data_IF_760750092933
#
_entry.id   IF_760750092933
#
_cell.length_a   1.000
_cell.length_b   1.000
_cell.length_c   1.000
_cell.angle_alpha   90.00
_cell.angle_beta   90.00
_cell.angle_gamma   90.00
#
_symmetry.space_group_name_H-M   'P 1'
#
loop_
_entity.id
_entity.type
_entity.pdbx_description
1 polymer ?
#
# COMPACT_ATOMS: atom_id res chain seq x y z
N UNK A 1 -15.21 -18.79 21.92
CA UNK A 1 -13.99 -18.38 21.91
C UNK A 1 -13.78 -17.71 20.48
N UNK A 2 -12.43 -17.36 20.44
CA UNK A 2 -12.05 -16.86 19.05
C UNK A 2 -10.95 -17.85 18.22
N UNK A 3 -10.93 -18.14 17.19
CA UNK A 3 -10.16 -19.40 16.43
C UNK A 3 -9.34 -18.88 15.82
N UNK A 4 -9.70 -17.26 15.41
CA UNK A 4 -8.81 -16.24 14.14
C UNK A 4 -8.83 -14.80 14.45
N UNK A 5 -8.14 -14.23 14.35
CA UNK A 5 -8.03 -12.87 14.18
C UNK A 5 -7.20 -12.37 12.68
N UNK A 6 -8.69 -11.36 12.13
CA UNK A 6 -8.09 -10.60 10.77
C UNK A 6 -7.59 -8.74 11.30
N UNK A 7 -6.44 -8.32 11.13
CA UNK A 7 -6.48 -7.53 10.44
C UNK A 7 -6.16 -7.13 9.10
N UNK A 8 -6.41 -5.96 9.10
CA UNK A 8 -7.02 -5.12 7.43
C UNK A 8 -6.97 -4.12 7.68
N UNK A 9 -5.88 -3.31 7.02
CA UNK A 9 -5.35 -2.02 7.17
C UNK A 9 -5.44 -1.15 8.78
N UNK A 10 -5.09 -2.18 9.67
CA UNK A 10 -4.90 -1.23 10.69
C UNK A 10 -3.24 -0.54 11.06
N UNK A 11 -3.89 0.23 11.86
CA UNK A 11 -2.71 1.22 12.26
C UNK A 11 -2.24 1.12 13.50
N UNK A 12 -2.58 -0.11 13.81
CA UNK A 12 -2.15 -0.80 15.45
C UNK A 12 -1.10 -1.71 14.90
N UNK A 13 0.75 -1.82 15.59
CA UNK A 13 1.19 -2.78 15.88
C UNK A 13 0.74 -3.58 16.57
N UNK A 14 0.63 -4.85 16.46
CA UNK A 14 0.42 -5.64 17.25
C UNK A 14 1.50 -6.02 18.61
N UNK A 15 1.60 -5.88 19.79
CA UNK A 15 2.33 -6.23 20.49
C UNK A 15 2.77 -7.71 20.83
N UNK A 16 4.22 -7.75 21.12
CA UNK A 16 4.54 -9.86 21.26
C UNK A 16 3.29 -10.31 22.37
N UNK A 17 2.86 -10.11 23.46
CA UNK A 17 2.10 -10.37 24.14
C UNK A 17 0.64 -11.33 23.32
N UNK A 18 0.47 -9.77 22.70
CA UNK A 18 -0.89 -10.50 21.67
C UNK A 18 -0.24 -11.62 21.10
N UNK A 19 0.33 -11.47 20.35
CA UNK A 19 1.23 -12.07 18.79
C UNK A 19 1.29 -13.75 19.64
N UNK A 20 1.91 -13.56 20.62
CA UNK A 20 1.43 -15.06 21.39
C UNK A 20 0.51 -15.77 22.22
N UNK A 21 -0.45 -15.18 22.46
CA UNK A 21 -1.85 -15.64 22.73
C UNK A 21 -2.39 -16.00 21.47
N UNK A 22 -2.59 -15.67 20.43
CA UNK A 22 -3.11 -15.19 18.95
C UNK A 22 -2.03 -16.44 18.08
N UNK A 23 -1.33 -16.60 18.89
CA UNK A 23 0.23 -17.96 17.88
C UNK A 23 -0.19 -18.87 16.78
N UNK A 24 0.07 -17.99 15.77
CA UNK A 24 -0.59 -18.75 14.07
C UNK A 24 -2.08 -18.86 14.35
N UNK A 25 -2.76 -17.51 14.96
CA UNK A 25 -4.29 -17.40 14.48
C UNK A 25 -4.25 -16.24 14.09
N UNK A 26 -3.60 -15.04 13.89
CA UNK A 26 -3.53 -13.81 13.86
C UNK A 26 -2.88 -13.81 12.12
N UNK A 27 -3.85 -12.89 11.34
CA UNK A 27 -3.39 -12.70 9.91
C UNK A 27 -3.19 -11.38 9.93
N UNK A 28 -3.14 -10.42 8.77
CA UNK A 28 -3.03 -9.50 8.20
C UNK A 28 -3.31 -9.75 6.90
N UNK A 29 -4.42 -8.75 6.44
CA UNK A 29 -4.22 -9.02 5.09
C UNK A 29 -3.42 -7.63 4.15
N UNK A 30 -2.92 -7.98 3.42
CA UNK A 30 -1.73 -7.38 2.89
C UNK A 30 -1.64 -6.69 1.24
N UNK A 31 -2.18 -5.25 0.88
CA UNK A 31 -2.44 -5.17 -0.39
C UNK A 31 -1.20 -4.89 -1.11
N UNK A 32 -0.22 -5.95 -0.86
CA UNK A 32 0.72 -6.22 -1.86
C UNK A 32 1.16 -7.46 -2.19
N UNK A 33 2.17 -7.66 -2.75
CA UNK A 33 3.01 -9.27 -2.67
C UNK A 33 4.14 -8.66 -1.24
N UNK A 34 4.41 -9.82 -0.99
CA UNK A 34 5.14 -10.22 0.00
C UNK A 34 6.10 -11.02 -0.76
N UNK A 35 7.06 -11.23 -0.44
CA UNK A 35 8.10 -9.70 0.37
C UNK A 35 8.45 -8.46 -0.77
N UNK A 36 8.01 -8.49 -1.58
CA UNK A 36 8.35 -7.46 -2.41
C UNK A 36 8.04 -6.01 -2.38
N UNK A 37 7.08 -5.73 -1.78
CA UNK A 37 6.46 -4.35 -0.94
C UNK A 37 5.92 -4.64 0.69
N UNK A 38 7.01 -4.13 1.47
CA UNK A 38 6.36 -4.47 3.03
C UNK A 38 5.72 -2.55 3.43
N UNK A 39 5.20 -2.65 4.23
CA UNK A 39 4.39 -1.53 4.25
C UNK A 39 3.71 -0.88 3.59
N UNK A 40 4.14 0.46 2.79
CA UNK A 40 3.95 0.87 1.64
C UNK A 40 2.94 2.35 1.76
N UNK A 41 3.01 2.50 0.11
CA UNK A 41 1.93 3.71 -0.26
C UNK A 41 1.77 3.38 -1.57
N UNK A 42 0.42 3.51 -1.89
CA UNK A 42 0.06 3.68 -3.13
C UNK A 42 0.92 4.60 -4.16
N UNK A 43 1.10 5.78 -3.52
CA UNK A 43 2.35 7.01 -4.21
C UNK A 43 3.27 6.22 -4.53
N UNK A 44 3.97 5.46 -3.58
CA UNK A 44 5.21 4.67 -4.19
C UNK A 44 5.00 4.28 -5.47
N UNK A 45 3.88 3.15 -5.57
CA UNK A 45 4.00 2.49 -6.74
C UNK A 45 3.96 3.46 -8.03
N UNK A 46 3.36 4.67 -7.77
CA UNK A 46 3.35 5.78 -8.85
C UNK A 46 4.19 6.37 -9.36
N UNK A 47 4.93 6.52 -8.23
CA UNK A 47 6.16 7.18 -8.28
C UNK A 47 7.58 6.32 -9.29
N UNK A 48 7.67 4.83 -8.83
CA UNK A 48 8.31 4.09 -9.08
C UNK A 48 7.58 3.48 -10.57
N UNK A 49 6.88 4.34 -11.12
CA UNK A 49 6.06 3.62 -12.57
C UNK A 49 5.50 1.93 -12.12
N UNK A 50 5.31 1.23 -11.04
CA UNK A 50 4.76 0.54 -10.75
C UNK A 50 3.71 0.01 -11.07
N UNK A 51 2.68 0.07 -12.14
CA UNK A 51 1.36 -0.11 -12.23
C UNK A 51 0.88 -1.53 -12.51
N UNK A 52 1.02 -2.30 -11.17
CA UNK A 52 0.14 -3.58 -10.80
C UNK A 52 -0.53 -3.24 -9.43
N UNK A 53 -1.59 -4.52 -9.19
CA UNK A 53 -2.30 -4.34 -7.97
C UNK A 53 -2.08 -6.31 -7.46
N UNK A 54 -2.33 -6.22 -6.21
CA UNK A 54 -2.22 -7.70 -5.47
C UNK A 54 -2.52 -7.72 -4.21
N UNK A 55 -2.63 -8.87 -3.74
CA UNK A 55 -2.90 -8.91 -2.12
C UNK A 55 -1.91 -10.17 -1.68
N UNK A 56 -1.94 -10.13 -0.44
CA UNK A 56 -1.26 -10.87 0.96
C UNK A 56 -2.42 -11.62 1.73
N UNK A 57 -2.39 -12.94 2.00
CA UNK A 57 -2.82 -13.03 3.61
C UNK A 57 -1.61 -13.76 4.06
N UNK A 58 -0.90 -12.77 5.21
CA UNK A 58 0.37 -13.80 5.98
C UNK A 58 0.21 -13.79 7.44
N UNK A 59 0.81 -14.39 8.07
CA UNK A 59 1.08 -14.46 9.79
C UNK A 59 1.25 -13.02 10.45
N UNK A 60 0.76 -12.64 11.20
CA UNK A 60 1.55 -11.74 11.93
C UNK A 60 2.41 -12.02 12.95
N UNK A 61 4.06 -12.02 12.82
CA UNK A 61 4.80 -11.72 13.53
C UNK A 61 5.46 -10.47 14.29
N UNK A 62 6.39 -9.98 14.55
CA UNK A 62 6.59 -9.40 15.16
C UNK A 62 7.47 -8.00 14.59
N UNK A 63 7.56 -8.30 13.23
CA UNK A 63 8.13 -7.40 12.21
C UNK A 63 7.09 -7.16 11.52
N UNK A 64 7.18 -6.01 10.71
CA UNK A 64 6.19 -5.52 9.67
C UNK A 64 5.87 -6.14 8.21
N UNK A 65 5.12 -6.99 7.88
CA UNK A 65 4.33 -7.42 7.22
C UNK A 65 5.77 -9.24 6.90
N UNK A 66 6.09 -8.93 7.89
CA UNK A 66 7.38 -9.94 7.43
C UNK A 66 6.69 -11.35 8.10
N UNK A 67 5.99 -11.88 8.48
CA UNK A 67 5.34 -13.08 8.72
C UNK A 67 4.93 -13.90 7.36
N UNK A 68 4.84 -15.61 7.67
CA UNK A 68 4.31 -16.39 6.54
C UNK A 68 3.56 -16.53 5.95
N UNK A 69 3.99 -16.44 4.61
CA UNK A 69 2.52 -16.03 3.34
C UNK A 69 1.63 -17.63 3.60
N UNK A 70 0.20 -17.02 3.44
CA UNK A 70 -0.55 -17.63 3.63
C UNK A 70 -0.84 -18.19 2.35
N UNK A 71 -1.35 -17.03 1.70
CA UNK A 71 -2.49 -16.82 0.49
C UNK A 71 -1.55 -15.21 -0.27
N UNK A 72 -1.46 -15.72 -1.71
CA UNK A 72 -1.39 -14.12 -2.69
C UNK A 72 -2.29 -14.34 -4.00
N UNK A 73 -2.26 -13.42 -4.40
CA UNK A 73 -3.11 -13.07 -5.80
C UNK A 73 -1.85 -13.48 -6.85
N UNK A 74 -2.24 -13.22 -7.83
CA UNK A 74 -1.35 -12.78 -9.05
C UNK A 74 -1.40 -11.55 -9.29
N UNK A 75 -0.42 -10.70 -9.83
CA UNK A 75 -0.26 -9.45 -10.07
C UNK A 75 -1.44 -9.02 -11.14
N UNK A 76 -1.93 -8.08 -11.11
CA UNK A 76 -3.17 -7.24 -11.79
C UNK A 76 -2.71 -5.68 -12.53
N UNK A 77 -2.18 -5.71 -13.72
CA UNK A 77 -1.69 -4.59 -14.29
C UNK A 77 -2.89 -3.61 -14.17
N UNK A 78 -2.63 -2.80 -13.60
CA UNK A 78 -3.56 -1.59 -13.87
C UNK A 78 -2.94 -0.28 -15.01
N UNK A 79 -3.89 0.59 -15.65
CA UNK A 79 -3.36 1.89 -16.51
C UNK A 79 -2.38 2.41 -15.99
N UNK A 80 -1.79 3.06 -16.73
CA UNK A 80 -0.47 4.12 -16.33
C UNK A 80 -0.72 5.46 -15.63
N UNK A 81 -2.46 5.19 -16.35
CA UNK A 81 -3.33 6.90 -16.00
C UNK A 81 -3.78 6.51 -14.38
N UNK A 82 -3.39 5.18 -13.74
CA UNK A 82 -4.40 5.04 -12.78
C UNK A 82 -3.92 5.81 -11.34
N UNK A 83 -4.58 6.27 -10.57
CA UNK A 83 -4.57 7.22 -9.36
C UNK A 83 -4.47 6.18 -7.78
N UNK A 84 -4.16 6.31 -6.90
CA UNK A 84 -3.91 6.21 -5.42
C UNK A 84 -5.58 5.36 -5.34
N UNK A 85 -6.61 6.45 -5.93
CA UNK A 85 -7.67 5.69 -5.86
C UNK A 85 -8.19 4.26 -6.88
N UNK A 86 -7.71 4.51 -8.38
CA UNK A 86 -7.80 3.17 -8.17
C UNK A 86 -6.65 2.09 -7.96
N UNK A 87 -5.86 1.97 -7.61
CA UNK A 87 -4.87 1.38 -6.98
C UNK A 87 -6.30 0.60 -5.93
N UNK A 88 -6.30 1.38 -4.65
CA UNK A 88 -7.23 1.10 -3.67
C UNK A 88 -8.46 0.29 -4.02
N UNK A 89 -9.33 0.93 -5.24
CA UNK A 89 -10.74 -0.59 -5.53
C UNK A 89 -9.59 -1.18 -5.76
N UNK A 90 -9.03 -1.33 -6.90
CA UNK A 90 -8.35 -2.59 -7.43
C UNK A 90 -7.46 -3.99 -6.31
N UNK A 91 -6.87 -3.12 -5.43
CA UNK A 91 -6.67 -4.15 -4.70
C UNK A 91 -7.42 -4.24 -3.35
N UNK A 92 -8.61 -3.42 -3.38
CA UNK A 92 -9.67 -3.90 -2.41
C UNK A 92 -10.08 -5.55 -3.00
N UNK A 93 -10.47 -5.64 -4.64
CA UNK A 93 -10.99 -6.68 -5.30
C UNK A 93 -9.94 -7.83 -5.31
N UNK A 94 -8.55 -7.46 -5.00
CA UNK A 94 -7.55 -8.61 -4.88
C UNK A 94 -7.34 -9.24 -3.58
N UNK A 95 -7.86 -8.16 -2.58
CA UNK A 95 -8.32 -8.40 -0.92
C UNK A 95 -9.43 -9.60 -0.96
N UNK A 96 -10.47 -9.01 -1.36
CA UNK A 96 -11.80 -10.04 -1.61
C UNK A 96 -11.78 -11.26 -1.95
N UNK A 97 -11.23 -11.37 -2.89
CA UNK A 97 -10.52 -12.84 -3.57
C UNK A 97 -9.96 -13.71 -3.11
N UNK A 98 -8.98 -13.40 -1.71
CA UNK A 98 -8.37 -14.26 -1.43
C UNK A 98 -8.87 -14.54 -0.03
N UNK A 99 -9.77 -13.38 0.87
CA UNK A 99 -10.26 -13.68 1.74
C UNK A 99 -11.27 -14.72 1.36
N UNK A 100 -12.20 -14.74 0.61
CA UNK A 100 -13.05 -15.72 -0.05
C UNK A 100 -12.53 -17.17 -0.29
N UNK A 101 -11.09 -16.91 -0.59
CA UNK A 101 -10.65 -18.57 -0.94
C UNK A 101 -10.24 -18.93 0.60
N UNK A 102 -9.54 -17.90 1.56
CA UNK A 102 -8.87 -18.31 2.73
C UNK A 102 -10.29 -18.83 3.81
N UNK A 103 -11.43 -18.26 3.67
CA UNK A 103 -12.53 -18.81 4.70
C UNK A 103 -13.25 -19.86 4.01
N UNK A 104 -13.19 -20.05 2.66
CA UNK A 104 -13.50 -21.61 2.07
C UNK A 104 -12.48 -22.52 2.41
N UNK A 105 -11.20 -22.72 2.76
CA UNK A 105 -10.35 -23.39 3.17
C UNK A 105 -10.27 -23.81 4.49
N UNK A 106 -10.87 -22.18 5.25
CA UNK A 106 -11.18 -23.30 6.64
C UNK A 106 -12.67 -23.61 7.03
N UNK A 107 -13.21 -22.96 6.42
CA UNK A 107 -14.58 -24.03 6.27
C UNK A 107 -14.71 -25.29 5.88
N UNK A 108 -13.35 -25.52 5.00
CA UNK A 108 -13.38 -27.06 4.57
C UNK A 108 -12.25 -27.80 5.19
N UNK A 109 -11.76 -27.54 6.43
CA UNK A 109 -10.94 -28.05 6.78
C UNK A 109 -9.33 -27.73 6.60
N UNK A 110 -9.09 -27.21 5.11
CA UNK A 110 -8.17 -27.74 4.24
C UNK A 110 -6.57 -27.01 4.99
N UNK A 111 -5.66 -27.97 4.19
CA UNK A 111 -4.16 -27.38 5.08
C UNK A 111 -4.01 -26.10 4.59
N UNK A 112 -3.33 -25.17 4.88
CA UNK A 112 -2.89 -24.21 4.29
C UNK A 112 -1.08 -24.10 3.72
N UNK A 113 -0.80 -24.20 2.53
CA UNK A 113 0.75 -24.37 2.42
C UNK A 113 1.39 -23.26 2.17
N UNK A 114 1.83 -23.19 3.38
CA UNK A 114 2.62 -21.61 4.41
C UNK A 114 4.33 -21.23 3.98
N UNK A 115 4.26 -20.52 3.50
CA UNK A 115 5.25 -19.94 2.79
C UNK A 115 6.59 -19.01 3.52
N UNK A 116 7.99 -19.51 4.21
CA UNK A 116 8.80 -18.23 4.76
C UNK A 116 9.03 -16.84 3.76
N UNK A 117 8.76 -15.83 4.32
CA UNK A 117 9.43 -14.83 3.72
C UNK A 117 10.92 -15.23 3.19
N UNK A 118 11.18 -14.60 1.71
CA UNK A 118 12.99 -14.54 1.64
C UNK A 118 12.78 -12.84 1.58
N UNK A 119 13.82 -12.97 3.09
CA UNK A 119 14.23 -11.73 3.66
C UNK A 119 15.00 -10.96 3.20
N UNK A 120 16.01 -11.47 2.10
CA UNK A 120 16.95 -10.48 1.25
C UNK A 120 16.23 -10.08 0.32
N UNK A 121 15.08 -10.46 -0.28
CA UNK A 121 14.28 -9.29 -1.05
C UNK A 121 13.22 -9.17 -1.12
N UNK A 122 13.28 -8.48 0.08
CA UNK A 122 11.85 -6.99 0.28
C UNK A 122 12.55 -5.83 -0.03
N UNK A 123 11.30 -5.02 0.12
CA UNK A 123 11.51 -3.52 -0.19
C UNK A 123 10.80 -2.64 1.01
N UNK A 124 11.15 -2.23 1.89
CA UNK A 124 10.47 -1.17 2.69
C UNK A 124 10.31 0.23 2.23
N UNK A 125 8.74 0.01 2.19
CA UNK A 125 8.23 1.50 1.96
C UNK A 125 7.66 2.07 3.02
N UNK A 126 7.71 2.99 3.51
CA UNK A 126 7.53 3.85 4.54
C UNK A 126 6.16 3.98 4.74
N UNK A 127 5.23 4.76 5.31
CA UNK A 127 4.05 5.42 5.03
C UNK A 127 4.47 6.56 4.84
N UNK A 128 3.81 7.05 3.59
CA UNK A 128 3.79 8.38 2.88
C UNK A 128 2.64 9.38 3.25
N UNK A 129 2.86 10.21 4.40
CA UNK A 129 1.64 11.33 4.51
C UNK A 129 1.84 12.42 3.38
N UNK A 130 0.77 12.58 2.81
CA UNK A 130 1.11 13.59 1.59
C UNK A 130 0.88 15.14 2.74
N UNK A 131 0.36 15.46 3.49
CA UNK A 131 0.29 16.75 3.81
C UNK A 131 1.81 17.17 4.64
N UNK A 132 2.61 15.98 4.53
CA UNK A 132 3.71 16.81 5.36
C UNK A 132 4.92 16.86 4.03
N UNK A 133 4.95 15.47 3.43
CA UNK A 133 5.92 15.22 2.23
C UNK A 133 5.64 15.24 0.82
N UNK A 134 4.43 15.79 0.80
CA UNK A 134 3.88 15.96 -0.50
C UNK A 134 4.26 17.44 -1.44
N UNK A 135 5.45 17.75 -0.85
CA UNK A 135 5.84 19.31 -1.51
C UNK A 135 6.60 19.42 -2.91
N UNK A 136 6.21 19.75 -3.23
CA UNK A 136 6.24 19.75 -4.59
C UNK A 136 7.96 20.41 -5.23
N UNK A 137 9.03 19.98 -5.11
CA UNK A 137 10.11 20.71 -5.92
C UNK A 137 9.86 20.89 -6.97
N UNK A 138 9.85 21.83 -7.35
CA UNK A 138 9.52 22.54 -9.24
C UNK A 138 11.30 22.46 -9.54
N UNK A 139 12.16 22.51 -9.20
CA UNK A 139 13.67 21.57 -9.90
C UNK A 139 13.49 20.14 -11.02
N UNK A 140 12.29 19.81 -10.23
CA UNK A 140 12.47 18.56 -10.30
C UNK A 140 11.78 18.16 -12.20
N UNK A 141 12.24 17.13 -12.92
CA UNK A 141 11.62 17.08 -14.15
C UNK A 141 10.15 17.07 -14.07
N UNK A 142 9.89 17.42 -15.08
CA UNK A 142 8.30 17.53 -15.14
C UNK A 142 7.80 17.00 -15.20
N UNK A 143 7.88 15.75 -15.85
CA UNK A 143 7.22 14.35 -15.74
C UNK A 143 7.22 13.90 -14.84
N UNK A 144 8.33 13.87 -13.65
CA UNK A 144 7.82 13.45 -12.50
C UNK A 144 7.09 14.12 -11.56
N UNK A 145 7.45 15.62 -11.44
CA UNK A 145 6.20 16.52 -11.16
C UNK A 145 4.71 15.69 -11.18
N UNK A 146 4.59 15.84 -12.38
CA UNK A 146 3.26 15.20 -12.95
C UNK A 146 2.70 13.85 -12.13
N UNK A 147 3.53 12.71 -12.21
CA UNK A 147 3.84 11.65 -11.52
C UNK A 147 3.91 11.90 -10.23
N UNK A 148 4.13 12.89 -9.52
CA UNK A 148 4.40 12.65 -7.95
C UNK A 148 2.57 13.45 -7.54
N UNK A 149 2.37 14.67 -8.14
CA UNK A 149 1.13 14.88 -8.25
C UNK A 149 -0.07 14.21 -8.15
N UNK A 150 0.31 13.25 -9.29
CA UNK A 150 -0.80 12.20 -9.16
C UNK A 150 -0.77 11.10 -8.24
N UNK A 151 0.47 10.66 -7.49
CA UNK A 151 0.68 10.06 -6.41
C UNK A 151 0.04 10.45 -5.41
N UNK A 152 0.29 11.79 -5.20
CA UNK A 152 -0.61 12.39 -4.18
C UNK A 152 -1.79 13.18 -4.09
N UNK A 153 -2.80 12.50 -5.37
CA UNK A 153 -4.16 13.02 -5.69
C UNK A 153 -4.61 11.85 -4.53
N UNK A 154 -6.23 11.46 -4.67
CA UNK A 154 -7.10 11.31 -3.80
C UNK A 154 -6.92 9.81 -3.68
N UNK A 155 -6.93 9.07 -2.58
CA UNK A 155 -8.08 9.45 -1.07
C UNK A 155 -7.04 10.37 -0.84
N UNK A 156 -5.65 10.60 -1.10
CA UNK A 156 -4.49 11.50 -0.33
C UNK A 156 -5.16 12.99 -0.22
N UNK A 157 -4.26 13.92 0.44
CA UNK A 157 -4.84 15.07 0.60
C UNK A 157 -3.73 15.96 -0.33
N UNK A 158 -3.63 15.70 -1.32
CA UNK A 158 -3.08 16.23 -2.32
C UNK A 158 -1.59 16.63 -2.53
N UNK A 159 -0.29 16.89 -3.65
CA UNK A 159 0.59 17.51 -3.43
C UNK A 159 0.56 19.17 -3.06
N UNK A 160 1.50 19.81 -2.91
CA UNK A 160 1.32 21.23 -2.12
C UNK A 160 2.66 21.80 -3.02
N UNK A 161 2.23 23.42 -2.90
CA UNK A 161 3.57 24.04 -2.94
C UNK A 161 2.99 25.36 -1.94
N UNK A 162 4.22 26.38 -1.93
CA UNK A 162 4.13 27.77 -1.42
C UNK A 162 3.78 28.53 -2.15
N UNK A 163 3.31 29.30 -2.01
CA UNK A 163 3.01 30.92 -2.80
C UNK A 163 2.93 31.97 -1.66
N UNK A 164 3.59 33.00 -1.89
CA UNK A 164 3.39 34.29 -1.30
C UNK A 164 2.50 35.33 -2.36
N UNK A 165 1.36 35.97 -1.54
CA UNK A 165 0.66 37.00 -2.55
C UNK A 165 0.30 37.71 -1.07
N UNK A 166 0.51 39.38 -1.60
CA UNK A 166 0.49 40.52 -0.65
C UNK A 166 1.11 40.06 0.92
N UNK A 167 2.95 39.72 0.89
CA UNK A 167 3.40 39.41 2.05
C UNK A 167 2.90 38.46 2.73
N UNK A 168 1.93 37.54 1.99
CA UNK A 168 1.22 36.61 3.02
C UNK A 168 2.16 34.92 2.38
N UNK A 169 1.86 33.98 3.14
CA UNK A 169 2.14 32.28 2.49
C UNK A 169 1.09 31.95 2.49
N UNK A 170 0.77 31.55 1.59
CA UNK A 170 -0.30 30.45 1.10
C UNK A 170 0.25 29.29 0.75
N UNK A 171 -0.67 27.88 1.60
CA UNK A 171 -0.07 26.52 0.68
C UNK A 171 -1.65 26.17 -0.28
N UNK A 172 -1.01 26.08 -1.21
CA UNK A 172 -1.53 25.43 -2.41
C UNK A 172 -1.75 23.98 -2.45
N UNK A 173 -2.97 23.16 -2.62
CA UNK A 173 -2.89 21.72 -2.78
C UNK A 173 -2.91 21.56 -4.34
N UNK A 174 -2.55 20.63 -4.98
CA UNK A 174 -2.27 20.37 -6.23
C UNK A 174 -2.96 18.82 -6.41
N UNK A 175 -4.10 18.91 -7.47
CA UNK A 175 -4.33 17.34 -7.53
C UNK A 175 -4.46 16.65 -8.48
N UNK A 176 -4.21 17.03 -9.93
CA UNK A 176 -3.85 17.19 -11.27
C UNK A 176 -2.78 18.20 -11.77
N UNK A 177 -2.48 17.72 -12.96
CA UNK A 177 -1.32 18.43 -13.93
C UNK A 177 -1.07 17.44 -15.11
N UNK A 178 -0.78 18.60 -15.89
CA UNK A 178 -0.17 17.56 -17.02
C UNK A 178 0.84 18.47 -17.31
N UNK A 179 1.65 17.67 -18.16
CA UNK A 179 3.32 18.01 -18.64
C UNK A 179 2.77 18.19 -20.23
N UNK A 180 3.39 19.41 -20.29
CA UNK A 180 3.71 19.46 -21.87
C UNK A 180 4.77 19.94 -22.25
N UNK A 181 5.44 19.44 -22.94
CA UNK A 181 7.26 19.68 -23.92
C UNK A 181 6.63 21.44 -24.44
N UNK A 182 7.84 21.96 -23.97
CA UNK A 182 7.99 22.80 -24.73
C UNK A 182 8.62 22.60 -26.12
N UNK A 183 7.80 23.18 -27.49
CA UNK A 183 8.30 23.30 -28.57
C UNK A 183 9.51 23.58 -28.88
#
# INVERSE_FOLDING_TARGET
KIDYIFSCSSRFIFKKDIINIFKNKIFNIHGSLLPEERAGSYSYRIFNAKYFCASTIHMIDQGIDSGKIILQTKKIKISKSSTPYNFLVQTGKCSLSIIKKFVNNISHHKKFNVKVQNHEKFTYLPRFYTDIMGAIDWNWNGRFIEQFIKGCSKPYSGAFCYIVFKEKKYKVKIFNSKFFKKW
#
